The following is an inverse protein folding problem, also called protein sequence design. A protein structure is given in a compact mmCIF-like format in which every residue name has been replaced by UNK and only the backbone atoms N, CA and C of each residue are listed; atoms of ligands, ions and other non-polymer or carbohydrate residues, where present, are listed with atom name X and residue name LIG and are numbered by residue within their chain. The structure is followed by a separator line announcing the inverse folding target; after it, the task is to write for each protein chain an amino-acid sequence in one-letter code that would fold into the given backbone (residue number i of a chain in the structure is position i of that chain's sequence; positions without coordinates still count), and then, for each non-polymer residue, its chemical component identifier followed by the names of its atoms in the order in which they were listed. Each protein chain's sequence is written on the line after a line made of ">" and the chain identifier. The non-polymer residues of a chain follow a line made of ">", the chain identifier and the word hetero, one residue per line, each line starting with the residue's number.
data_IF_369829690905
#
_entry.id   IF_369829690905
#
_cell.length_a   1.000
_cell.length_b   1.000
_cell.length_c   1.000
_cell.angle_alpha   90.00
_cell.angle_beta   90.00
_cell.angle_gamma   90.00
#
_symmetry.space_group_name_H-M   'P 1'
#
loop_
_entity.id
_entity.type
_entity.pdbx_description
1 polymer ?
#
# COMPACT_ATOMS: atom_id res chain seq x y z
N UNK A 1 22.00 -8.45 19.29
CA UNK A 1 21.57 -9.73 20.37
C UNK A 1 22.14 -9.18 21.85
N UNK A 2 22.87 -9.15 22.46
CA UNK A 2 23.13 -8.81 23.66
C UNK A 2 22.53 -7.68 24.21
N UNK A 3 22.33 -6.56 23.62
CA UNK A 3 21.97 -5.21 24.12
C UNK A 3 20.64 -5.33 24.08
N UNK A 4 19.39 -6.10 23.39
CA UNK A 4 18.20 -6.09 23.60
C UNK A 4 17.73 -6.78 24.27
N UNK A 5 18.32 -7.85 24.34
CA UNK A 5 17.95 -9.64 25.65
C UNK A 5 18.72 -8.62 26.76
N UNK A 6 19.54 -7.80 27.09
CA UNK A 6 19.92 -6.93 28.25
C UNK A 6 18.64 -6.25 28.71
N UNK A 7 18.20 -5.72 27.85
CA UNK A 7 17.08 -3.98 27.57
C UNK A 7 16.07 -5.08 28.65
N UNK A 8 15.67 -6.08 27.77
CA UNK A 8 14.32 -6.87 28.03
C UNK A 8 14.38 -6.65 29.62
N UNK A 9 15.69 -7.72 29.83
CA UNK A 9 15.54 -8.34 31.31
C UNK A 9 15.82 -7.18 32.38
N UNK A 10 16.33 -5.64 31.63
CA UNK A 10 16.30 -4.62 32.82
C UNK A 10 15.05 -4.34 33.25
N UNK A 11 14.10 -4.49 31.52
CA UNK A 11 12.78 -4.03 32.04
C UNK A 11 11.67 -4.54 33.05
N UNK A 12 11.86 -5.87 32.75
CA UNK A 12 11.09 -6.91 33.58
C UNK A 12 11.50 -6.72 35.24
N UNK A 13 13.26 -6.42 35.40
CA UNK A 13 13.61 -6.02 36.87
C UNK A 13 13.22 -4.98 37.28
N UNK A 14 12.54 -3.93 36.78
CA UNK A 14 12.22 -1.95 37.33
C UNK A 14 10.99 -2.17 37.32
N UNK A 15 10.34 -3.44 36.35
CA UNK A 15 8.98 -3.72 36.81
C UNK A 15 8.63 -4.15 38.17
N UNK A 16 9.16 -5.39 38.26
CA UNK A 16 8.74 -5.88 39.60
C UNK A 16 9.45 -4.97 40.59
N UNK A 17 10.41 -4.09 40.27
CA UNK A 17 10.66 -2.82 41.26
C UNK A 17 9.65 -1.74 41.49
N UNK A 18 8.90 -1.67 40.54
CA UNK A 18 7.69 -1.09 40.48
C UNK A 18 8.31 0.77 40.14
N UNK A 19 9.66 0.59 39.71
CA UNK A 19 10.00 1.79 38.82
C UNK A 19 9.33 2.08 37.31
N UNK A 20 7.91 2.37 36.98
CA UNK A 20 7.76 2.27 35.78
C UNK A 20 8.41 3.34 34.62
N UNK A 21 9.18 4.21 35.72
CA UNK A 21 9.72 5.01 34.88
C UNK A 21 10.98 4.49 34.10
N UNK A 22 11.94 3.75 34.01
CA UNK A 22 12.72 3.01 34.32
C UNK A 22 12.52 1.89 33.47
N UNK A 23 11.50 0.80 33.56
CA UNK A 23 10.86 -0.31 32.97
C UNK A 23 10.41 0.53 31.31
N UNK A 24 9.21 1.89 31.29
CA UNK A 24 9.16 1.97 30.16
C UNK A 24 10.68 2.33 29.23
N UNK A 25 11.49 2.91 29.78
CA UNK A 25 12.44 3.50 29.02
C UNK A 25 13.28 2.14 28.31
N UNK A 26 13.54 0.95 28.98
CA UNK A 26 13.85 -0.41 28.67
C UNK A 26 12.98 -1.10 27.96
N UNK A 27 11.62 -0.92 28.07
CA UNK A 27 11.05 -1.71 27.01
C UNK A 27 10.71 -0.74 25.64
N UNK A 28 11.16 0.67 25.53
CA UNK A 28 10.97 0.92 24.25
C UNK A 28 12.42 0.80 23.70
N UNK A 29 13.41 0.37 24.40
CA UNK A 29 14.71 0.15 23.80
C UNK A 29 14.78 -1.03 23.13
N UNK A 30 14.10 -2.26 24.19
CA UNK A 30 13.47 -3.66 23.59
C UNK A 30 13.19 -3.57 22.69
N UNK A 31 12.00 -2.96 22.36
CA UNK A 31 11.15 -2.96 20.84
C UNK A 31 12.32 -2.61 20.05
N UNK A 32 13.12 -1.19 19.66
CA UNK A 32 13.80 -0.97 18.78
C UNK A 32 14.54 -1.76 18.40
N UNK A 33 15.15 -2.12 19.12
CA UNK A 33 16.07 -3.49 19.16
C UNK A 33 15.99 -4.78 18.37
N UNK A 34 14.49 -5.10 18.80
CA UNK A 34 13.74 -6.06 17.99
C UNK A 34 13.08 -5.70 16.35
N UNK A 35 12.83 -4.53 16.07
CA UNK A 35 12.34 -4.28 14.64
C UNK A 35 13.80 -4.22 14.27
N UNK A 36 15.16 -3.40 14.75
CA UNK A 36 16.12 -3.65 13.94
C UNK A 36 16.24 -4.99 13.53
N UNK A 37 16.24 -5.76 14.23
CA UNK A 37 16.80 -7.42 14.33
C UNK A 37 15.45 -8.38 13.53
N UNK A 38 14.39 -7.31 12.86
CA UNK A 38 13.29 -7.94 12.62
C UNK A 38 12.30 -9.34 13.32
N UNK A 39 12.72 -8.90 14.63
CA UNK A 39 11.77 -9.68 15.65
C UNK A 39 10.64 -8.48 15.74
N UNK A 40 9.45 -8.44 14.85
CA UNK A 40 8.31 -7.88 14.85
C UNK A 40 7.73 -8.43 15.72
N UNK A 41 7.32 -9.18 16.11
CA UNK A 41 6.51 -10.04 17.48
C UNK A 41 6.64 -9.60 18.64
N UNK A 42 8.15 -9.52 19.06
CA UNK A 42 8.71 -9.51 20.47
C UNK A 42 8.89 -7.84 20.47
N UNK A 43 9.03 -7.24 19.43
CA UNK A 43 8.47 -5.71 19.15
C UNK A 43 7.68 -5.41 19.65
N UNK A 44 6.49 -5.84 19.19
CA UNK A 44 4.70 -5.47 19.38
C UNK A 44 4.68 -6.09 20.82
N UNK A 45 5.12 -7.03 22.11
CA UNK A 45 5.26 -7.31 22.80
C UNK A 45 5.67 -6.37 23.82
N UNK A 46 7.17 -5.71 23.87
CA UNK A 46 7.59 -5.20 24.15
C UNK A 46 6.89 -3.75 24.30
N UNK A 47 6.40 -2.96 23.08
CA UNK A 47 5.86 -2.09 23.16
C UNK A 47 4.47 -1.46 23.50
N UNK A 48 3.63 -2.46 23.34
CA UNK A 48 2.31 -2.75 23.83
C UNK A 48 2.84 -2.63 25.47
N UNK A 49 3.50 -3.87 26.25
CA UNK A 49 3.69 -3.69 27.06
C UNK A 49 4.15 -2.42 27.63
N UNK A 50 5.33 -1.40 27.06
CA UNK A 50 5.50 -0.37 27.29
C UNK A 50 4.35 0.92 27.50
N UNK A 51 3.50 0.55 26.38
CA UNK A 51 2.55 1.83 26.38
C UNK A 51 1.19 1.28 28.03
N UNK A 52 1.37 0.05 28.28
CA UNK A 52 0.40 -0.41 29.55
C UNK A 52 0.65 0.65 30.96
N UNK A 53 2.25 0.16 31.43
CA UNK A 53 3.29 1.06 31.84
C UNK A 53 2.82 2.25 32.33
N UNK A 54 3.17 3.33 31.07
CA UNK A 54 3.26 4.46 30.72
C UNK A 54 1.83 5.24 31.00
N UNK A 55 1.44 4.15 30.79
CA UNK A 55 -0.52 5.04 31.49
C UNK A 55 -0.59 4.92 33.11
N UNK A 56 0.14 4.17 33.65
CA UNK A 56 0.69 4.11 35.07
C UNK A 56 1.16 5.72 35.78
N UNK A 57 2.24 6.47 34.60
CA UNK A 57 2.84 7.37 35.22
C UNK A 57 2.12 8.80 34.94
N UNK A 58 2.32 9.87 36.09
CA UNK A 58 1.15 11.31 35.44
C UNK A 58 1.84 11.41 34.17
N UNK A 59 0.64 12.23 33.59
CA UNK A 59 0.76 12.58 32.48
C UNK A 59 1.40 13.72 32.96
N UNK A 60 2.42 14.07 31.51
CA UNK A 60 3.27 14.96 31.47
C UNK A 60 3.51 15.51 30.10
N UNK A 61 4.49 16.36 29.63
CA UNK A 61 4.94 16.86 27.99
C UNK A 61 6.49 15.54 27.67
N UNK A 62 6.43 15.18 28.64
CA UNK A 62 7.82 14.19 28.60
C UNK A 62 6.58 12.76 28.02
N UNK A 63 5.79 12.45 28.99
CA UNK A 63 5.32 11.24 28.88
C UNK A 63 4.64 11.08 27.59
N UNK A 64 3.89 12.25 27.06
CA UNK A 64 3.43 12.30 26.01
C UNK A 64 4.11 12.33 24.60
N UNK A 65 5.60 12.81 24.60
CA UNK A 65 6.87 12.17 23.85
C UNK A 65 7.06 10.91 23.54
N UNK A 66 6.49 10.29 25.12
CA UNK A 66 7.53 8.93 24.94
C UNK A 66 6.63 7.60 24.43
N UNK A 67 5.14 8.65 24.85
CA UNK A 67 3.88 7.87 24.26
C UNK A 67 3.65 7.53 22.33
N UNK A 68 3.82 9.08 22.07
CA UNK A 68 4.25 9.14 20.71
C UNK A 68 5.39 8.71 20.06
N UNK A 69 6.34 8.56 20.47
CA UNK A 69 7.70 7.27 20.06
C UNK A 69 6.55 6.01 19.98
N UNK A 70 6.56 5.61 21.19
CA UNK A 70 6.35 4.40 21.11
C UNK A 70 4.76 3.89 20.08
N UNK A 71 3.91 4.74 20.07
CA UNK A 71 2.89 4.66 19.10
C UNK A 71 3.32 4.61 17.57
N UNK A 72 4.44 5.59 17.13
CA UNK A 72 5.09 5.39 16.12
C UNK A 72 5.80 4.13 15.88
N UNK A 73 6.11 3.69 16.73
CA UNK A 73 7.53 2.65 16.65
C UNK A 73 6.54 1.21 16.50
N UNK A 74 5.07 1.16 17.43
CA UNK A 74 4.34 0.08 17.04
C UNK A 74 3.51 0.15 16.33
N UNK A 75 2.91 1.54 15.69
CA UNK A 75 2.66 1.16 13.85
C UNK A 75 3.49 0.55 13.11
N UNK A 76 4.70 0.80 13.16
CA UNK A 76 5.68 0.09 11.89
C UNK A 76 5.56 -1.12 12.32
N UNK A 77 5.92 -1.80 12.99
CA UNK A 77 5.94 -2.80 13.81
C UNK A 77 4.58 -3.83 13.08
N UNK A 78 3.46 -3.25 13.55
CA UNK A 78 2.21 -4.24 13.27
C UNK A 78 2.02 -4.12 11.67
N UNK A 79 2.05 -2.63 11.15
CA UNK A 79 2.22 -2.99 9.22
C UNK A 79 3.41 -4.64 9.16
N UNK A 80 4.54 -4.80 9.60
CA UNK A 80 5.43 -5.78 9.08
C UNK A 80 4.58 -6.95 9.77
N UNK A 81 4.31 -7.01 10.62
CA UNK A 81 3.27 -8.18 10.93
C UNK A 81 1.85 -8.74 10.52
N UNK A 82 0.96 -7.87 10.71
CA UNK A 82 -0.23 -7.62 10.30
C UNK A 82 -1.05 -6.85 8.82
N UNK A 83 -0.31 -6.38 8.58
CA UNK A 83 -0.44 -5.05 7.48
C UNK A 83 -0.94 -4.08 7.84
N UNK A 84 -1.13 -2.72 6.71
CA UNK A 84 -1.28 -1.82 6.52
C UNK A 84 -2.90 -1.30 7.25
N UNK A 85 -3.80 -2.58 6.83
CA UNK A 85 -5.34 -2.57 7.44
C UNK A 85 -5.53 -2.65 8.84
N UNK A 86 -5.30 -3.58 9.29
CA UNK A 86 -5.36 -3.98 10.80
C UNK A 86 -5.90 -3.07 11.96
N UNK A 87 -6.49 -2.87 12.55
CA UNK A 87 -7.83 -2.14 13.66
C UNK A 87 -6.54 -1.22 14.64
N UNK A 88 -5.33 -1.84 14.63
CA UNK A 88 -4.18 -1.80 16.22
C UNK A 88 -3.59 -0.62 14.92
N UNK A 89 -2.90 -0.96 13.96
CA UNK A 89 -2.26 -0.30 13.14
C UNK A 89 -2.93 1.41 12.98
N UNK A 90 -4.31 1.14 12.72
CA UNK A 90 -4.83 2.20 12.62
C UNK A 90 -4.99 2.68 13.71
N UNK A 91 -5.28 2.55 15.20
CA UNK A 91 -5.44 3.02 16.31
C UNK A 91 -4.32 3.84 16.84
N UNK A 92 -2.93 2.74 16.45
CA UNK A 92 -1.79 3.21 16.57
C UNK A 92 -0.96 5.04 16.09
N UNK A 93 -1.51 4.81 14.72
CA UNK A 93 -1.12 6.25 13.92
C UNK A 93 -2.38 7.23 14.59
N UNK A 94 -3.69 6.68 14.42
CA UNK A 94 -4.36 7.96 15.21
C UNK A 94 -4.22 8.39 16.56
N UNK A 95 -3.54 7.76 17.45
CA UNK A 95 -2.99 8.15 18.47
C UNK A 95 -2.06 8.91 18.44
N UNK A 96 -0.94 8.61 17.42
CA UNK A 96 0.25 9.23 17.27
C UNK A 96 -0.18 10.70 16.58
N UNK A 97 -0.98 10.95 15.81
CA UNK A 97 -1.61 12.11 15.13
C UNK A 97 -1.92 12.79 16.65
N UNK A 98 -3.20 12.35 17.07
CA UNK A 98 -3.53 13.14 18.34
C UNK A 98 -2.41 13.99 19.38
N UNK A 99 -1.53 12.56 19.94
CA UNK A 99 -0.44 13.51 20.41
C UNK A 99 0.65 14.59 19.71
N UNK A 100 1.05 14.40 18.30
CA UNK A 100 1.39 15.64 17.53
C UNK A 100 0.75 16.93 17.95
N UNK A 101 -0.27 16.91 17.75
CA UNK A 101 -1.33 17.93 18.00
C UNK A 101 -1.40 18.54 18.95
N UNK A 102 -0.95 17.98 20.43
CA UNK A 102 -1.52 18.40 21.56
C UNK A 102 0.42 18.71 22.07
N UNK A 103 1.28 18.26 21.23
CA UNK A 103 2.68 18.65 21.66
C UNK A 103 2.96 19.53 20.89
N UNK A 104 2.16 20.13 19.41
CA UNK A 104 2.45 20.90 18.33
C UNK A 104 3.95 20.22 17.86
N UNK A 105 4.15 18.97 17.65
CA UNK A 105 5.80 18.47 17.43
C UNK A 105 5.55 18.18 15.42
N UNK A 106 5.75 19.13 14.84
CA UNK A 106 5.73 19.22 13.31
C UNK A 106 6.78 17.62 12.81
N UNK A 107 7.86 17.47 13.69
CA UNK A 107 8.38 16.55 13.05
C UNK A 107 7.96 14.92 12.77
N UNK A 108 7.49 14.77 13.83
CA UNK A 108 6.63 13.19 14.13
C UNK A 108 4.96 13.57 13.64
N UNK A 109 4.88 14.83 12.79
CA UNK A 109 3.37 14.19 12.32
C UNK A 109 2.90 13.56 11.02
N UNK A 110 4.19 14.11 10.11
CA UNK A 110 4.44 13.38 9.14
C UNK A 110 4.54 12.21 9.14
N UNK A 111 5.30 11.54 9.60
CA UNK A 111 4.97 9.70 9.98
C UNK A 111 3.90 9.16 10.46
N UNK A 112 3.15 9.82 11.48
CA UNK A 112 1.96 9.38 11.38
C UNK A 112 0.67 10.13 10.86
N UNK A 113 0.65 10.91 10.33
CA UNK A 113 -0.29 11.26 8.82
C UNK A 113 0.17 10.16 8.00
N UNK A 114 1.27 10.27 7.59
CA UNK A 114 1.86 8.92 6.28
C UNK A 114 1.12 7.89 7.01
N UNK A 115 1.64 7.28 7.97
CA UNK A 115 0.75 5.66 8.61
C UNK A 115 -0.75 5.31 8.66
N UNK A 116 -1.33 6.33 8.77
CA UNK A 116 -2.88 6.79 8.88
C UNK A 116 -3.39 6.93 7.54
N UNK A 117 -2.74 7.39 6.56
CA UNK A 117 -3.19 7.68 5.38
C UNK A 117 -2.81 6.44 4.61
N UNK A 118 -2.09 5.74 4.84
CA UNK A 118 -1.77 4.15 4.34
C UNK A 118 -2.81 3.22 4.88
N UNK A 119 -3.25 3.85 5.90
CA UNK A 119 -4.39 2.85 6.54
C UNK A 119 -5.46 3.03 5.90
N UNK A 120 -5.94 4.06 5.36
CA UNK A 120 -7.09 4.51 4.85
C UNK A 120 -7.36 3.92 3.62
N UNK A 121 -6.08 4.74 2.98
CA UNK A 121 -5.65 4.46 1.70
C UNK A 121 -5.96 2.58 0.80
N UNK A 122 -5.62 1.75 1.55
CA UNK A 122 -5.50 0.12 1.33
C UNK A 122 -6.64 0.02 1.73
N UNK A 123 -7.69 0.42 2.44
CA UNK A 123 -8.99 0.30 2.88
C UNK A 123 -9.70 0.69 1.92
N UNK A 124 -9.46 1.21 1.03
CA UNK A 124 -10.51 1.95 -0.39
C UNK A 124 -10.85 3.71 0.64
N UNK A 125 -11.08 4.22 1.72
CA UNK A 125 -11.39 5.07 2.29
C UNK A 125 -10.62 6.08 2.18
N UNK A 126 -11.20 6.52 0.59
CA UNK A 126 -10.11 7.43 -0.44
C UNK A 126 -11.34 9.04 -0.34
N UNK A 127 -12.31 9.19 0.22
CA UNK A 127 -12.42 10.31 0.68
C UNK A 127 -11.60 10.95 2.32
N UNK A 128 -11.40 9.95 3.19
CA UNK A 128 -10.47 10.63 4.08
C UNK A 128 -8.92 10.53 4.18
N UNK A 129 -8.55 9.71 2.96
CA UNK A 129 -6.96 9.51 2.81
C UNK A 129 -6.59 10.96 1.92
N UNK A 130 -7.68 11.36 0.97
CA UNK A 130 -7.60 12.73 0.49
C UNK A 130 -7.24 13.54 1.52
N UNK A 131 -8.49 14.18 2.35
CA UNK A 131 -8.43 14.74 3.06
C UNK A 131 -7.27 14.93 3.97
N UNK A 132 -6.43 13.93 4.70
CA UNK A 132 -5.71 13.54 5.38
C UNK A 132 -3.89 14.28 4.23
N UNK A 133 -4.14 14.07 3.31
CA UNK A 133 -3.22 14.09 2.55
C UNK A 133 -3.52 15.32 1.97
N UNK A 134 -4.25 16.23 2.11
CA UNK A 134 -4.45 17.47 1.87
C UNK A 134 -4.38 18.48 2.87
N UNK A 135 -4.66 18.22 4.29
CA UNK A 135 -4.30 18.64 5.20
C UNK A 135 -2.32 18.74 5.73
N UNK A 136 -1.85 17.17 5.32
CA UNK A 136 -0.56 17.29 4.82
C UNK A 136 0.51 17.99 4.17
N UNK A 137 -0.40 18.56 2.50
CA UNK A 137 0.50 19.43 1.91
C UNK A 137 0.23 20.99 2.64
N UNK A 138 -1.22 21.19 2.95
CA UNK A 138 -1.32 22.62 3.97
C UNK A 138 -0.16 22.74 4.61
N UNK A 139 -0.17 21.76 5.46
CA UNK A 139 1.32 21.67 6.97
C UNK A 139 2.73 22.15 6.27
N UNK A 140 2.67 21.23 5.29
CA UNK A 140 3.99 21.22 4.67
C UNK A 140 4.06 22.41 3.79
N UNK A 141 3.31 23.04 3.02
CA UNK A 141 3.29 24.62 2.61
C UNK A 141 3.86 25.61 3.67
N UNK A 142 2.91 25.48 4.60
CA UNK A 142 3.27 26.44 5.74
C UNK A 142 4.50 26.20 6.82
N UNK A 143 4.91 25.35 6.64
CA UNK A 143 6.41 24.78 7.20
C UNK A 143 7.96 25.33 6.36
N UNK A 144 7.47 25.23 4.90
CA UNK A 144 8.50 25.45 3.56
C UNK A 144 9.60 24.17 3.80
N UNK A 145 9.17 23.06 4.55
CA UNK A 145 10.46 22.26 4.75
C UNK A 145 9.92 21.15 3.10
N UNK A 146 11.02 21.16 2.60
CA UNK A 146 11.52 20.47 1.45
C UNK A 146 10.47 19.14 1.69
N UNK A 147 11.73 18.38 2.92
CA UNK A 147 11.10 16.46 2.50
C UNK A 147 9.12 16.40 2.98
N UNK A 148 8.91 17.26 3.83
CA UNK A 148 7.22 17.25 4.01
C UNK A 148 6.50 17.38 3.12
N UNK A 149 7.37 19.15 2.43
CA UNK A 149 6.87 19.08 0.68
C UNK A 149 6.46 18.12 -0.15
N UNK A 150 7.82 16.98 -0.31
CA UNK A 150 7.96 16.14 -0.78
C UNK A 150 6.75 14.78 -0.33
N UNK A 151 7.03 14.42 0.50
CA UNK A 151 6.19 13.32 0.88
C UNK A 151 4.39 13.91 1.03
N UNK A 152 4.35 14.82 1.04
CA UNK A 152 3.06 15.53 0.83
C UNK A 152 2.31 15.33 -0.30
N UNK A 153 3.30 15.75 -1.22
CA UNK A 153 2.91 15.85 -3.32
C UNK A 153 3.03 14.35 -2.86
N UNK A 154 3.39 13.51 -2.75
CA UNK A 154 3.73 12.21 -3.02
C UNK A 154 2.22 11.38 -2.40
N UNK A 155 1.51 11.97 -1.07
CA UNK A 155 0.59 11.52 -0.23
C UNK A 155 -1.16 11.53 -1.35
N UNK A 156 -0.84 12.99 -2.09
CA UNK A 156 -1.62 13.85 -2.68
C UNK A 156 -1.58 13.23 -3.82
N UNK A 157 -0.91 13.12 -4.23
CA UNK A 157 -0.60 12.30 -6.09
C UNK A 157 -1.24 11.13 -5.91
N UNK A 158 -0.93 10.33 -5.14
CA UNK A 158 -1.15 8.94 -4.97
C UNK A 158 -2.64 8.72 -4.63
N UNK A 159 -3.41 9.70 -3.98
CA UNK A 159 -5.11 9.69 -3.35
C UNK A 159 -5.49 9.91 -4.95
N UNK A 160 -5.61 10.91 -5.65
CA UNK A 160 -6.18 11.44 -6.66
C UNK A 160 -5.72 10.54 -7.71
N UNK A 161 -4.40 9.92 -8.01
CA UNK A 161 -4.46 8.62 -8.92
C UNK A 161 -5.67 7.30 -8.74
N UNK A 162 -6.01 6.99 -7.53
CA UNK A 162 -7.35 6.23 -7.25
C UNK A 162 -7.88 6.82 -7.18
N UNK A 163 -8.32 8.06 -7.27
CA UNK A 163 -9.74 8.45 -7.13
C UNK A 163 -10.22 9.02 -9.04
N UNK A 164 -9.08 9.03 -9.98
CA UNK A 164 -9.05 9.21 -11.61
C UNK A 164 -8.86 10.40 -12.04
N UNK A 165 -8.32 11.04 -10.59
CA UNK A 165 -7.66 12.85 -11.04
C UNK A 165 -6.21 12.62 -11.41
N UNK A 166 -5.88 11.82 -12.98
CA UNK A 166 -4.77 11.50 -13.32
C UNK A 166 -3.82 12.97 -13.84
N UNK A 167 -4.68 13.85 -14.65
CA UNK A 167 -3.39 15.27 -14.39
C UNK A 167 -3.55 15.99 -13.39
N UNK A 168 -4.22 16.24 -12.31
CA UNK A 168 -3.48 16.64 -10.89
C UNK A 168 -2.77 15.85 -10.22
N UNK A 169 -2.83 14.26 -10.70
CA UNK A 169 -1.91 13.79 -9.67
C UNK A 169 -0.83 13.76 -10.43
N UNK A 170 -0.68 13.51 -11.28
CA UNK A 170 0.48 13.98 -12.84
C UNK A 170 1.31 14.99 -11.83
N UNK A 171 0.66 16.50 -12.06
CA UNK A 171 1.40 17.15 -11.73
C UNK A 171 1.94 17.52 -10.22
N UNK A 172 0.79 16.95 -9.14
CA UNK A 172 1.56 16.32 -7.89
C UNK A 172 3.00 15.68 -7.42
N UNK A 173 2.91 14.97 -8.33
CA UNK A 173 4.27 13.54 -8.52
C UNK A 173 5.23 14.12 -8.77
N UNK A 174 4.91 14.93 -9.98
CA UNK A 174 6.37 15.74 -10.65
C UNK A 174 6.78 16.57 -9.47
N UNK A 175 6.02 17.57 -9.34
CA UNK A 175 6.30 18.44 -8.20
C UNK A 175 7.49 17.51 -7.16
N UNK A 176 6.85 16.35 -6.35
CA UNK A 176 7.37 15.57 -5.54
C UNK A 176 8.53 15.08 -5.58
N UNK A 177 9.00 14.38 -7.04
CA UNK A 177 10.13 14.25 -7.85
C UNK A 177 11.06 15.41 -8.15
N UNK A 178 10.45 16.22 -8.22
CA UNK A 178 11.83 17.35 -8.31
C UNK A 178 12.41 17.86 -6.88
N UNK A 179 11.42 17.31 -6.46
CA UNK A 179 11.85 17.42 -4.48
C UNK A 179 12.95 16.57 -3.96
N UNK A 180 13.27 15.38 -4.84
CA UNK A 180 13.54 14.48 -4.19
C UNK A 180 15.22 14.36 -4.93
N UNK A 181 15.93 14.06 -3.09
CA UNK A 181 17.23 13.64 -3.36
C UNK A 181 18.19 12.89 -2.74
N UNK A 182 18.24 11.56 -3.23
CA UNK A 182 18.49 10.44 -3.08
C UNK A 182 19.87 10.38 -2.52
N UNK A 183 20.31 11.09 -2.15
CA UNK A 183 21.81 10.94 -0.75
C UNK A 183 20.77 11.51 0.36
N UNK A 184 20.21 12.63 0.60
CA UNK A 184 19.83 12.88 1.70
C UNK A 184 18.47 11.86 2.38
N UNK A 185 17.79 11.49 0.71
CA UNK A 185 16.20 10.58 1.32
C UNK A 185 16.62 8.85 1.62
N UNK A 186 17.90 8.54 1.48
CA UNK A 186 18.03 7.55 1.90
C UNK A 186 17.68 6.82 3.28
N UNK A 187 17.85 7.33 4.19
CA UNK A 187 17.56 7.04 5.41
C UNK A 187 16.11 6.67 5.92
N UNK A 188 15.25 7.52 5.09
CA UNK A 188 14.17 7.73 5.23
C UNK A 188 13.03 7.31 4.50
N UNK A 189 14.04 6.16 3.69
CA UNK A 189 13.33 5.03 3.50
C UNK A 189 12.66 4.10 4.64
N UNK A 190 13.45 4.13 5.93
CA UNK A 190 13.26 3.13 7.02
C UNK A 190 12.67 3.72 7.77
N UNK A 191 11.93 5.42 7.64
CA UNK A 191 11.00 5.92 8.78
C UNK A 191 9.37 6.17 7.84
N UNK A 192 9.88 5.88 7.06
CA UNK A 192 8.12 6.08 5.82
C UNK A 192 8.07 4.90 5.28
N UNK A 193 8.61 3.88 5.39
CA UNK A 193 8.44 1.93 5.33
C UNK A 193 8.08 1.90 3.84
N UNK A 194 8.26 2.79 2.69
CA UNK A 194 9.14 2.97 1.46
C UNK A 194 9.55 4.33 1.07
N UNK A 195 10.33 3.98 0.04
CA UNK A 195 10.98 5.42 -0.10
C UNK A 195 10.21 6.17 -1.20
N UNK A 196 10.25 7.30 -0.73
CA UNK A 196 9.25 8.52 -1.23
C UNK A 196 9.74 8.55 -2.44
N UNK A 197 10.50 8.50 -3.25
CA UNK A 197 11.20 8.94 -4.90
C UNK A 197 10.79 7.80 -5.65
N UNK A 198 11.48 6.24 -5.18
CA UNK A 198 10.81 4.55 -5.99
C UNK A 198 9.06 5.16 -5.59
N UNK A 199 8.38 5.36 -4.93
CA UNK A 199 6.87 5.95 -5.04
C UNK A 199 6.32 6.91 -6.11
N UNK A 200 6.58 7.71 -5.96
CA UNK A 200 6.54 8.94 -6.78
C UNK A 200 6.65 8.48 -8.47
N UNK A 201 8.04 7.79 -8.93
CA UNK A 201 7.86 7.48 -9.83
C UNK A 201 7.01 6.80 -10.41
N UNK A 202 7.16 5.47 -9.45
CA UNK A 202 5.92 4.05 -9.36
C UNK A 202 4.39 4.57 -10.19
N UNK A 203 4.19 5.55 -9.19
CA UNK A 203 2.58 5.55 -9.07
C UNK A 203 2.40 6.84 -10.96
N UNK A 204 3.83 7.52 -11.00
CA UNK A 204 4.15 8.64 -12.68
C UNK A 204 3.92 7.83 -13.39
N UNK A 205 4.40 6.67 -13.00
CA UNK A 205 4.58 5.64 -14.44
C UNK A 205 3.10 5.06 -14.89
N UNK A 206 2.67 4.72 -13.43
CA UNK A 206 0.91 4.55 -13.63
C UNK A 206 -0.28 5.75 -14.62
N UNK A 207 0.45 6.33 -13.93
CA UNK A 207 -0.60 7.47 -14.62
C UNK A 207 -0.47 8.42 -15.85
N UNK A 208 0.92 7.94 -15.89
CA UNK A 208 1.30 8.44 -17.76
C UNK A 208 0.81 7.50 -18.18
N UNK A 209 0.69 6.30 -18.30
CA UNK A 209 0.35 5.09 -18.86
C UNK A 209 -1.12 5.23 -19.09
N UNK A 210 -2.05 5.52 -18.30
CA UNK A 210 -3.33 5.71 -17.96
C UNK A 210 -3.97 6.90 -18.74
N UNK A 211 -2.62 7.95 -18.97
CA UNK A 211 -3.24 9.01 -19.96
C UNK A 211 -2.45 8.94 -21.34
N UNK A 212 -2.36 7.69 -21.35
CA UNK A 212 -1.40 7.76 -23.08
C UNK A 212 -0.46 7.64 -23.24
N UNK A 213 0.46 8.08 -22.68
CA UNK A 213 1.93 8.42 -22.61
C UNK A 213 2.87 7.16 -22.47
N UNK A 214 2.74 6.13 -23.57
CA UNK A 214 3.21 4.03 -22.89
C UNK A 214 4.85 4.34 -22.80
N UNK A 215 5.32 5.15 -23.57
CA UNK A 215 6.65 5.69 -23.68
C UNK A 215 7.36 6.13 -22.22
N UNK A 216 7.05 7.35 -21.47
CA UNK A 216 7.05 7.95 -20.77
C UNK A 216 6.36 7.17 -19.52
N UNK A 217 5.59 6.74 -19.90
CA UNK A 217 5.16 5.28 -18.53
C UNK A 217 6.95 4.45 -18.39
N UNK A 218 7.12 3.85 -19.43
CA UNK A 218 8.31 2.71 -19.22
C UNK A 218 9.25 3.36 -18.83
N UNK A 219 9.90 5.08 -19.24
CA UNK A 219 11.00 5.47 -18.96
C UNK A 219 11.07 6.12 -17.46
N UNK A 220 9.95 6.09 -16.51
CA UNK A 220 9.89 6.57 -14.91
C UNK A 220 9.72 5.46 -14.48
N UNK A 221 9.39 4.09 -15.18
CA UNK A 221 9.43 2.89 -14.44
C UNK A 221 10.67 2.58 -14.55
N UNK A 222 11.76 2.51 -15.48
CA UNK A 222 12.91 2.08 -15.58
C UNK A 222 13.84 3.02 -14.15
N UNK A 223 13.39 4.44 -14.48
CA UNK A 223 13.93 4.88 -13.51
C UNK A 223 13.44 4.85 -12.00
N UNK A 224 12.10 3.85 -11.29
CA UNK A 224 12.33 3.68 -10.38
C UNK A 224 12.90 2.50 -10.08
N UNK A 225 12.80 1.90 -10.75
CA UNK A 225 13.31 0.41 -10.48
C UNK A 225 15.27 0.63 -10.43
N UNK A 226 15.82 1.22 -10.77
CA UNK A 226 17.11 1.77 -10.75
C UNK A 226 17.35 2.37 -9.37
N UNK A 227 16.35 3.42 -9.03
CA UNK A 227 16.74 4.11 -7.65
C UNK A 227 15.62 2.56 -6.85
N UNK A 228 15.41 2.22 -6.81
CA UNK A 228 14.49 0.78 -5.91
C UNK A 228 16.03 -0.19 -5.95
N UNK A 229 16.71 -0.86 -7.06
CA UNK A 229 17.85 -1.09 -6.49
C UNK A 229 19.04 -0.76 -5.76
N UNK A 230 19.35 0.33 -6.33
CA UNK A 230 20.10 1.57 -6.00
C UNK A 230 20.21 1.45 -4.10
N UNK A 231 19.04 1.95 -3.51
CA UNK A 231 18.54 2.33 -2.21
C UNK A 231 18.98 0.84 -1.65
N UNK A 232 18.22 -0.19 -2.11
CA UNK A 232 18.31 -1.68 -1.82
C UNK A 232 17.58 -1.62 -0.62
N UNK A 233 16.32 -1.41 -0.82
CA UNK A 233 15.47 -1.22 0.57
C UNK A 233 14.20 -2.21 -0.19
N UNK A 234 14.36 -3.64 0.57
CA UNK A 234 13.61 -4.93 -0.10
C UNK A 234 11.88 -4.55 -0.40
N UNK A 235 10.98 -3.22 0.69
CA UNK A 235 9.74 -3.54 0.28
C UNK A 235 9.64 -2.38 -0.46
N UNK A 236 10.53 -1.19 -0.64
CA UNK A 236 10.53 -0.62 -2.06
C UNK A 236 10.95 -0.92 -3.20
N UNK A 237 11.68 -1.88 -3.28
CA UNK A 237 12.19 -2.98 -4.32
C UNK A 237 10.71 -3.57 -4.88
N UNK A 238 10.16 -4.22 -3.65
CA UNK A 238 9.11 -4.86 -3.96
C UNK A 238 7.94 -4.22 -4.52
N UNK A 239 7.75 -3.00 -4.12
CA UNK A 239 6.82 -2.01 -4.67
C UNK A 239 6.51 -1.74 -5.76
N UNK A 240 7.96 -1.37 -6.28
CA UNK A 240 8.11 -1.42 -7.94
C UNK A 240 8.38 -2.77 -8.49
N UNK A 241 8.68 -3.32 -8.23
CA UNK A 241 8.47 -4.94 -8.65
C UNK A 241 7.33 -5.12 -8.93
N UNK A 242 5.87 -4.84 -8.22
CA UNK A 242 4.60 -5.10 -8.47
C UNK A 242 4.54 -4.52 -9.52
N UNK A 243 4.25 -3.06 -9.44
CA UNK A 243 3.80 -2.10 -9.97
C UNK A 243 3.98 -1.68 -11.77
N UNK A 244 5.83 -1.73 -11.61
CA UNK A 244 6.15 -1.16 -12.89
C UNK A 244 6.49 -2.92 -13.64
N UNK A 245 7.29 -3.64 -12.86
CA UNK A 245 7.68 -4.76 -13.61
C UNK A 245 6.98 -5.95 -14.04
N UNK A 246 5.50 -6.50 -13.35
CA UNK A 246 5.04 -7.50 -13.33
C UNK A 246 3.52 -6.40 -14.17
N UNK A 247 3.21 -5.36 -13.56
CA UNK A 247 1.98 -4.27 -13.76
C UNK A 247 1.68 -4.04 -15.38
N UNK A 248 2.71 -3.01 -15.67
CA UNK A 248 3.00 -2.67 -16.85
C UNK A 248 3.02 -3.65 -18.36
N UNK A 249 4.01 -4.78 -18.01
CA UNK A 249 3.64 -5.58 -19.24
C UNK A 249 2.19 -5.58 -19.30
N UNK A 250 1.23 -6.54 -17.78
CA UNK A 250 0.18 -6.91 -18.13
C UNK A 250 -0.62 -5.63 -18.65
N UNK A 251 -0.51 -4.76 -18.08
CA UNK A 251 -1.43 -3.46 -19.55
C UNK A 251 -1.24 -3.06 -20.97
N UNK A 252 0.30 -3.54 -21.01
CA UNK A 252 1.05 -3.80 -22.72
C UNK A 252 0.17 -5.43 -23.54
N UNK A 253 -0.16 -6.24 -22.28
CA UNK A 253 -0.84 -7.29 -23.16
C UNK A 253 0.42 -8.27 -23.30
N UNK A 254 1.32 -8.26 -22.99
CA UNK A 254 2.25 -9.06 -22.95
C UNK A 254 2.34 -10.35 -21.49
N UNK A 255 1.79 -11.00 -21.75
CA UNK A 255 1.18 -12.46 -20.50
C UNK A 255 2.62 -13.11 -20.08
N UNK A 256 3.53 -13.71 -21.23
CA UNK A 256 4.54 -14.03 -21.09
C UNK A 256 5.63 -13.91 -19.86
N UNK A 257 5.69 -12.41 -19.94
CA UNK A 257 6.40 -11.05 -19.36
C UNK A 257 6.14 -10.77 -17.68
N UNK A 258 4.80 -11.21 -17.80
CA UNK A 258 3.61 -11.01 -16.62
C UNK A 258 3.99 -11.93 -15.58
N UNK A 259 3.66 -13.32 -16.72
CA UNK A 259 4.09 -14.09 -15.33
C UNK A 259 5.25 -14.72 -15.08
N UNK A 260 6.63 -14.51 -15.77
CA UNK A 260 7.84 -14.68 -15.12
C UNK A 260 8.09 -13.54 -13.85
N UNK A 261 7.81 -12.47 -14.34
CA UNK A 261 7.57 -11.44 -13.06
C UNK A 261 6.97 -11.93 -11.87
N UNK A 262 5.75 -12.17 -12.11
CA UNK A 262 4.87 -12.62 -10.96
C UNK A 262 5.07 -13.78 -10.00
N UNK A 263 5.57 -14.72 -10.98
CA UNK A 263 5.98 -16.00 -9.90
C UNK A 263 7.64 -15.36 -9.05
N UNK A 264 8.47 -14.56 -10.04
CA UNK A 264 9.78 -14.54 -9.37
C UNK A 264 9.45 -13.42 -7.72
N UNK A 265 8.44 -12.55 -8.24
CA UNK A 265 7.96 -11.54 -7.27
C UNK A 265 7.47 -12.46 -5.91
N UNK A 266 6.72 -13.41 -5.94
CA UNK A 266 5.83 -13.73 -5.53
C UNK A 266 6.58 -15.18 -4.27
N UNK A 267 7.91 -15.62 -5.17
CA UNK A 267 9.23 -16.04 -4.21
C UNK A 267 9.92 -15.44 -3.36
N UNK A 268 10.23 -13.87 -3.97
CA UNK A 268 10.74 -12.55 -3.42
C UNK A 268 9.49 -12.29 -2.21
N UNK A 269 8.25 -12.26 -2.24
CA UNK A 269 7.45 -11.40 -1.04
C UNK A 269 7.70 -12.70 -0.06
N UNK A 270 7.68 -13.79 -0.28
CA UNK A 270 7.61 -15.27 0.35
C UNK A 270 8.69 -15.29 1.47
N UNK A 271 10.25 -15.07 0.72
CA UNK A 271 11.34 -14.55 1.59
C UNK A 271 11.40 -13.75 2.35
N UNK A 272 10.88 -11.98 2.35
CA UNK A 272 11.18 -11.25 2.87
C UNK A 272 9.31 -10.95 3.81
N UNK A 273 8.30 -12.41 3.49
CA UNK A 273 6.77 -12.08 4.78
C UNK A 273 6.21 -10.89 4.52
N UNK A 274 6.24 -10.48 3.03
CA UNK A 274 5.75 -9.29 1.86
C UNK A 274 3.81 -10.06 1.48
N UNK A 275 3.13 -10.91 2.62
CA UNK A 275 2.19 -11.25 2.14
C UNK A 275 1.12 -10.21 1.16
N UNK A 276 1.12 -9.04 1.84
CA UNK A 276 0.11 -8.51 0.59
C UNK A 276 0.21 -8.18 -1.18
N UNK A 277 2.35 -8.13 -1.20
CA UNK A 277 2.75 -8.49 -2.73
C UNK A 277 2.58 -9.52 -3.25
N UNK A 278 2.66 -10.73 -2.55
CA UNK A 278 2.36 -12.14 -2.66
C UNK A 278 0.88 -12.40 -2.71
N UNK A 279 -0.07 -11.35 -2.39
CA UNK A 279 -1.54 -11.49 -3.53
C UNK A 279 -1.71 -10.86 -4.72
N UNK A 280 -0.93 -10.02 -4.46
CA UNK A 280 -0.99 -9.09 -5.88
C UNK A 280 -0.25 -9.77 -6.74
N UNK A 281 0.83 -10.68 -7.01
CA UNK A 281 0.91 -11.19 -7.61
C UNK A 281 0.21 -12.32 -7.57
N UNK A 282 0.34 -13.01 -7.16
CA UNK A 282 -0.10 -14.31 -7.36
C UNK A 282 -1.92 -13.95 -8.44
N UNK A 283 -2.47 -12.95 -8.35
CA UNK A 283 -3.72 -12.38 -8.74
C UNK A 283 -2.79 -11.82 -10.43
N UNK A 284 -1.75 -11.22 -10.65
CA UNK A 284 -1.46 -10.80 -11.82
C UNK A 284 -0.46 -12.38 -12.66
N UNK A 285 -0.13 -13.37 -11.73
CA UNK A 285 0.38 -14.47 -12.10
C UNK A 285 -1.08 -15.63 -12.91
N UNK A 286 -2.53 -15.26 -12.22
CA UNK A 286 -3.80 -15.95 -12.63
C UNK A 286 -3.68 -15.17 -13.80
N UNK A 287 -3.74 -13.99 -14.15
CA UNK A 287 -4.43 -13.15 -15.05
C UNK A 287 -3.31 -14.06 -16.82
N UNK A 288 -1.87 -13.68 -16.27
CA UNK A 288 -0.84 -13.94 -17.34
C UNK A 288 -1.07 -15.53 -17.98
N UNK A 289 -1.95 -16.53 -17.20
CA UNK A 289 -2.03 -17.84 -17.01
C UNK A 289 -3.68 -18.11 -18.27
N UNK A 290 -4.44 -16.91 -17.71
CA UNK A 290 -5.50 -16.95 -18.47
C UNK A 290 -5.08 -16.27 -19.66
N UNK A 291 -4.21 -15.68 -19.75
CA UNK A 291 -4.15 -14.69 -21.44
C UNK A 291 -3.10 -16.11 -22.01
N UNK A 292 -2.26 -17.05 -21.77
CA UNK A 292 -1.59 -18.18 -22.46
C UNK A 292 -2.44 -19.11 -22.60
N UNK A 293 -3.47 -19.28 -22.23
CA UNK A 293 -4.63 -20.33 -22.10
C UNK A 293 -4.74 -21.04 -21.54
N UNK A 294 -4.30 -21.27 -20.47
CA UNK A 294 -4.43 -21.92 -19.14
C UNK A 294 -5.44 -21.31 -18.59
N UNK A 295 -6.84 -20.94 -19.09
CA UNK A 295 -7.65 -20.29 -18.82
C UNK A 295 -8.35 -20.72 -17.34
N UNK A 296 -8.84 -21.71 -16.66
CA UNK A 296 -9.64 -22.27 -15.68
C UNK A 296 -8.28 -22.11 -14.59
N UNK A 297 -7.25 -22.80 -13.98
CA UNK A 297 -6.39 -22.96 -13.72
C UNK A 297 -5.90 -20.94 -13.43
N UNK A 298 -5.50 -20.12 -14.37
CA UNK A 298 -5.64 -18.64 -13.85
C UNK A 298 -6.45 -18.43 -13.35
N UNK A 299 -8.01 -18.26 -13.87
CA UNK A 299 -9.61 -17.82 -13.06
C UNK A 299 -8.82 -18.54 -11.04
N UNK A 300 -8.58 -19.48 -11.11
CA UNK A 300 -8.82 -20.06 -9.99
C UNK A 300 -7.85 -19.52 -9.10
N UNK A 301 -6.50 -18.94 -9.83
CA UNK A 301 -5.11 -17.99 -9.09
C UNK A 301 -5.77 -16.44 -8.68
N UNK A 302 -6.74 -16.11 -9.90
CA UNK A 302 -6.97 -14.73 -9.68
C UNK A 302 -7.59 -14.25 -8.56
N UNK A 303 -8.77 -15.20 -8.22
CA UNK A 303 -9.81 -15.85 -7.03
C UNK A 303 -9.00 -15.78 -5.89
N UNK A 304 -8.17 -16.71 -5.84
CA UNK A 304 -6.96 -17.02 -4.94
C UNK A 304 -6.23 -15.38 -4.28
N UNK A 305 -5.55 -14.70 -5.57
CA UNK A 305 -4.79 -13.84 -4.92
C UNK A 305 -6.35 -12.51 -4.67
N UNK A 306 -7.30 -12.27 -4.76
CA UNK A 306 -8.05 -11.76 -4.59
C UNK A 306 -8.82 -11.67 -3.46
N UNK A 307 -9.13 -13.39 -3.10
CA UNK A 307 -9.46 -13.55 -1.85
C UNK A 307 -8.76 -13.19 -0.76
N UNK A 308 -6.98 -13.35 -0.84
CA UNK A 308 -6.03 -13.06 0.21
C UNK A 308 -5.59 -11.68 0.33
N UNK A 309 -5.84 -11.38 -0.68
CA UNK A 309 -5.91 -9.40 -0.81
C UNK A 309 -7.15 -8.99 0.14
N UNK A 310 -8.04 -9.55 -0.11
CA UNK A 310 -9.39 -9.49 1.04
C UNK A 310 -9.30 -9.73 2.86
N UNK A 311 -8.65 -11.17 2.50
CA UNK A 311 -8.67 -11.64 4.23
C UNK A 311 -7.29 -10.70 4.57
N UNK A 312 -6.30 -10.13 4.59
CA UNK A 312 -5.72 -8.75 4.84
C UNK A 312 -6.68 -7.70 4.99
N UNK A 313 -7.60 -7.18 4.60
CA UNK A 313 -8.86 -6.40 5.21
C UNK A 313 -8.17 -4.77 3.99
N UNK A 314 -7.73 -5.42 2.90
CA UNK A 314 -7.45 -4.69 2.00
C UNK A 314 -8.44 -4.51 0.31
N UNK A 315 -9.25 -3.27 0.11
CA UNK A 315 -10.06 -3.19 -0.54
C UNK A 315 -9.71 -2.47 -1.85
N UNK A 316 -8.48 -1.46 -1.50
CA UNK A 316 -7.87 -0.66 -3.20
C UNK A 316 -7.40 -2.11 -4.41
N UNK A 317 -7.74 -1.77 -5.50
CA UNK A 317 -7.67 -2.25 -6.36
C UNK A 317 -8.85 -3.07 -6.62
N UNK A 318 -10.11 -3.64 -5.70
CA UNK A 318 -10.73 -4.46 -6.31
C UNK A 318 -11.56 -3.90 -7.56
N UNK A 319 -12.02 -2.99 -7.91
CA UNK A 319 -12.39 -2.98 -9.55
C UNK A 319 -11.88 -3.29 -10.56
N UNK A 320 -10.07 -2.49 -10.38
CA UNK A 320 -8.83 -3.45 -11.27
C UNK A 320 -9.51 -5.30 -11.04
N UNK A 321 -9.10 -5.55 -10.03
CA UNK A 321 -9.13 -7.15 -10.01
C UNK A 321 -10.39 -7.82 -10.58
N UNK A 322 -11.73 -7.02 -10.49
CA UNK A 322 -12.68 -7.52 -11.06
C UNK A 322 -12.87 -7.08 -12.76
N UNK A 323 -12.28 -6.35 -12.92
CA UNK A 323 -12.32 -6.24 -14.12
C UNK A 323 -11.45 -7.05 -15.11
N UNK A 324 -10.36 -7.16 -15.14
CA UNK A 324 -9.52 -8.57 -15.15
C UNK A 324 -10.19 -9.89 -15.25
N UNK A 325 -10.40 -10.20 -14.01
CA UNK A 325 -11.51 -11.82 -14.00
C UNK A 325 -12.93 -11.48 -14.80
N UNK A 326 -13.68 -10.09 -14.64
CA UNK A 326 -14.57 -10.24 -15.42
C UNK A 326 -14.17 -10.40 -17.24
N UNK A 327 -12.85 -10.01 -17.86
CA UNK A 327 -11.91 -10.56 -19.05
C UNK A 327 -12.09 -11.58 -18.77
N UNK A 328 -11.02 -12.30 -18.27
CA UNK A 328 -11.12 -13.95 -18.06
C UNK A 328 -12.30 -14.45 -18.60
N UNK A 329 -13.46 -14.19 -18.17
CA UNK A 329 -14.46 -14.86 -17.90
C UNK A 329 -15.38 -14.87 -19.68
N UNK A 330 -14.99 -13.49 -20.17
CA UNK A 330 -14.96 -13.04 -21.52
C UNK A 330 -14.79 -14.20 -22.40
N UNK A 331 -13.30 -14.26 -21.61
CA UNK A 331 -12.53 -15.29 -22.66
C UNK A 331 -12.82 -16.75 -22.63
N UNK A 332 -13.55 -17.22 -21.65
CA UNK A 332 -13.86 -18.06 -20.85
C UNK A 332 -15.11 -18.54 -21.88
N UNK A 333 -15.98 -17.57 -22.43
CA UNK A 333 -17.65 -17.58 -22.63
C UNK A 333 -18.70 -17.83 -21.39
N UNK A 334 -18.16 -17.57 -20.30
CA UNK A 334 -18.81 -17.22 -19.33
C UNK A 334 -19.87 -15.61 -19.13
N UNK A 335 -19.78 -15.67 -20.24
CA UNK A 335 -20.25 -13.82 -20.17
C UNK A 335 -21.30 -13.40 -19.20
N UNK A 336 -22.38 -14.57 -18.68
CA UNK A 336 -23.10 -14.05 -17.14
C UNK A 336 -22.25 -13.82 -15.62
N UNK A 337 -21.30 -14.37 -15.71
CA UNK A 337 -21.15 -14.43 -14.73
C UNK A 337 -19.42 -13.32 -15.06
N UNK A 338 -18.93 -12.84 -15.93
CA UNK A 338 -18.71 -11.66 -16.27
C UNK A 338 -18.86 -10.19 -16.38
N UNK A 339 -20.53 -10.37 -16.56
CA UNK A 339 -21.53 -9.15 -16.35
C UNK A 339 -21.74 -9.14 -14.57
N UNK A 340 -21.97 -10.21 -13.93
CA UNK A 340 -21.76 -10.24 -12.72
C UNK A 340 -20.62 -9.53 -11.49
N UNK A 341 -19.88 -9.90 -12.67
CA UNK A 341 -18.40 -9.07 -11.79
C UNK A 341 -18.07 -7.69 -12.38
N UNK A 342 -18.23 -7.20 -13.45
CA UNK A 342 -18.28 -6.15 -13.44
C UNK A 342 -19.68 -4.50 -12.69
N UNK A 343 -20.64 -5.60 -12.73
CA UNK A 343 -21.80 -4.84 -11.68
C UNK A 343 -21.44 -4.40 -10.47
N UNK A 344 -20.64 -5.71 -9.67
CA UNK A 344 -20.20 -5.47 -8.45
C UNK A 344 -18.79 -4.20 -8.57
N UNK A 345 -18.24 -4.96 -9.62
CA UNK A 345 -17.02 -3.63 -9.77
C UNK A 345 -17.39 -2.26 -9.89
N UNK A 346 -18.89 -1.76 -10.32
CA UNK A 346 -19.17 -0.30 -10.40
C UNK A 346 -19.77 -0.11 -9.16
N UNK A 347 -20.92 -1.02 -8.21
CA UNK A 347 -20.71 -1.09 -7.04
C UNK A 347 -19.77 -0.46 -6.34
N UNK A 348 -18.55 -1.13 -6.55
CA UNK A 348 -17.18 -0.41 -5.35
C UNK A 348 -17.02 0.86 -5.54
N UNK A 349 -16.96 1.02 -6.92
CA UNK A 349 -16.39 2.49 -7.49
C UNK A 349 -17.50 3.14 -6.96
N UNK A 350 -18.62 2.66 -7.13
CA UNK A 350 -20.02 4.37 -6.58
C UNK A 350 -19.73 4.19 -4.83
N UNK A 351 -19.79 3.59 -4.08
CA UNK A 351 -19.45 3.33 -2.58
C UNK A 351 -18.07 4.09 -2.07
N UNK A 352 -16.79 3.49 -2.84
CA UNK A 352 -15.43 4.26 -2.13
C UNK A 352 -14.83 5.20 -3.15
N UNK A 353 -14.82 5.09 -4.58
CA UNK A 353 -14.66 7.07 -5.40
C UNK A 353 -13.54 6.14 -5.86
N UNK A 354 -13.33 4.77 -5.96
CA UNK A 354 -12.30 4.28 -6.69
C UNK A 354 -12.15 4.22 -8.26
N UNK A 355 -12.40 5.05 -9.29
CA UNK A 355 -12.76 5.95 -10.05
C UNK A 355 -11.49 5.38 -11.32
N UNK A 356 -10.04 4.79 -10.42
CA UNK A 356 -8.96 4.87 -11.50
C UNK A 356 -9.36 3.77 -13.10
N UNK A 357 -10.45 2.67 -12.44
CA UNK A 357 -10.79 1.42 -13.56
C UNK A 357 -11.90 1.75 -14.46
N UNK A 358 -12.52 2.95 -14.08
CA UNK A 358 -14.14 2.88 -14.45
C UNK A 358 -14.67 3.11 -16.00
N UNK A 359 -13.27 3.67 -16.28
CA UNK A 359 -14.04 4.22 -17.80
C UNK A 359 -13.59 2.18 -18.61
N UNK A 360 -12.74 1.48 -18.02
CA UNK A 360 -12.58 0.42 -18.62
C UNK A 360 -13.22 -0.40 -17.87
N UNK A 361 -14.02 -0.61 -16.97
CA UNK A 361 -15.38 -1.24 -16.35
C UNK A 361 -16.46 -1.34 -17.30
N UNK A 362 -17.34 0.28 -17.95
CA UNK A 362 -17.80 0.59 -18.99
C UNK A 362 -17.39 -0.20 -20.43
N UNK A 363 -16.90 0.07 -20.42
CA UNK A 363 -15.83 -0.80 -22.09
C UNK A 363 -15.92 -2.34 -21.69
N UNK A 364 -15.56 -2.88 -21.24
CA UNK A 364 -15.84 -4.63 -21.21
C UNK A 364 -17.31 -4.39 -20.96
N UNK A 365 -18.24 -4.01 -20.10
CA UNK A 365 -19.43 -3.99 -19.62
C UNK A 365 -20.28 -3.68 -20.84
N UNK A 366 -19.85 -3.11 -22.00
CA UNK A 366 -20.33 -3.00 -23.59
C UNK A 366 -20.50 -4.13 -24.53
N UNK A 367 -18.75 -4.23 -24.50
CA UNK A 367 -18.88 -5.45 -24.99
C UNK A 367 -18.96 -6.76 -24.92
N UNK A 368 -19.21 -7.31 -23.35
CA UNK A 368 -19.93 -8.32 -22.98
C UNK A 368 -21.46 -8.13 -23.53
N UNK A 369 -21.97 -7.02 -23.46
CA UNK A 369 -23.30 -6.86 -23.54
C UNK A 369 -23.72 -7.21 -25.05
N UNK A 370 -22.73 -7.06 -26.06
CA UNK A 370 -22.89 -6.87 -27.13
C UNK A 370 -22.58 -8.39 -28.05
N UNK A 371 -21.91 -9.03 -26.77
CA UNK A 371 -21.98 -10.95 -27.15
C UNK A 371 -22.33 -11.59 -26.70
N UNK A 372 -23.75 -10.91 -26.07
CA UNK A 372 -24.64 -11.13 -25.11
C UNK A 372 -26.06 -11.52 -26.24
N UNK A 373 -26.04 -10.25 -26.88
CA UNK A 373 -27.25 -10.55 -28.00
C UNK A 373 -26.73 -11.06 -29.42
N UNK A 374 -25.96 -11.04 -29.22
CA UNK A 374 -25.18 -12.21 -30.79
C UNK A 374 -25.53 -13.31 -30.48
N UNK A 375 -25.08 -13.62 -29.17
CA UNK A 375 -25.47 -15.38 -28.82
C UNK A 375 -26.98 -15.17 -28.95
N UNK A 376 -27.80 -14.77 -28.19
CA UNK A 376 -29.43 -14.87 -28.13
C UNK A 376 -30.14 -14.55 -29.89
N UNK A 377 -29.96 -14.07 -30.52
CA UNK A 377 -29.97 -13.90 -31.45
C UNK A 377 -29.81 -14.85 -32.48
N UNK A 378 -28.27 -15.95 -32.35
CA UNK A 378 -28.21 -16.93 -33.21
C UNK A 378 -28.91 -18.29 -32.71
N UNK A 379 -29.19 -18.61 -31.08
CA UNK A 379 -30.20 -19.06 -30.76
C UNK A 379 -31.59 -19.52 -31.10
N UNK A 380 -31.89 -17.70 -31.59
CA UNK A 380 -33.45 -17.73 -32.11
C UNK A 380 -33.33 -18.07 -33.53
N UNK A 381 -32.30 -17.77 -34.33
CA UNK A 381 -32.11 -17.97 -35.80
C UNK A 381 -32.37 -19.50 -36.09
N UNK A 382 -31.35 -20.38 -35.15
CA UNK A 382 -31.25 -21.92 -35.04
C UNK A 382 -32.98 -22.53 -34.84
N UNK A 383 -33.64 -22.47 -34.98
CA UNK A 383 -35.21 -23.05 -34.47
C UNK A 383 -35.60 -22.71 -35.63
N UNK A 384 -35.33 -22.31 -37.03
CA UNK A 384 -36.05 -22.14 -37.98
C UNK A 384 -35.44 -23.07 -39.58
#
# INVERSE_FOLDING_TARGET
>A
RRAGERAAELAVHFERGRDYQRAVRYLRQAGENALRQHGYREAIEHLTRGLELLGTVPETPERIQQELSFQLTLGAALIATRSYTAPETGQAYRRAVDLCDRLHDTSALFPALNGLWRFHLLRAELATARALSEQLLQRAQRSGDPELLLGSHRTLGATLYWCGEFVTARAHLEQGIALYESRLHRAHAFSYGLDPGVMSLTVLAQVLWTLGYPEQARQRGEEALMLAREIAHPVSLMHCLTFVAAMLPQHRREPQATYEHADAHIAFAAEHGFVQWGWMNTFLRGWALTELGRVEEGITQMRQGMSGWRAIGADLHRPYFLALLADAHRSAGKITEGLTLLDEALDVVRRNGEALNEAELWRLKGELLLRSQSTAQSRTGAKV
#
